data_IF_052660367449
#
_entry.id   IF_052660367449
#
_cell.length_a   1.000
_cell.length_b   1.000
_cell.length_c   1.000
_cell.angle_alpha   90.00
_cell.angle_beta   90.00
_cell.angle_gamma   90.00
#
_symmetry.space_group_name_H-M   'P 1'
#
loop_
_entity.id
_entity.type
_entity.pdbx_description
1 polymer ?
#
# COMPACT_ATOMS: atom_id res chain seq x y z
N UNK A 1 -11.32 5.71 24.73
CA UNK A 1 -11.41 7.02 24.67
C UNK A 1 -11.26 7.44 23.43
N UNK A 2 -10.41 6.54 22.21
CA UNK A 2 -10.66 7.19 21.02
C UNK A 2 -11.53 6.90 20.33
N UNK A 3 -12.30 5.37 20.66
CA UNK A 3 -13.83 5.16 19.62
C UNK A 3 -14.72 6.34 20.21
N UNK A 4 -14.95 7.15 21.24
CA UNK A 4 -15.79 7.66 21.09
C UNK A 4 -16.06 9.49 20.51
N UNK A 5 -14.71 9.41 20.08
CA UNK A 5 -13.94 10.86 19.16
C UNK A 5 -14.48 10.23 18.09
N UNK A 6 -13.70 9.01 17.42
CA UNK A 6 -14.25 8.33 15.87
C UNK A 6 -15.78 8.50 15.91
N UNK A 7 -16.44 8.13 16.96
CA UNK A 7 -17.70 8.16 16.56
C UNK A 7 -18.85 9.19 16.83
N UNK A 8 -18.03 10.38 16.65
CA UNK A 8 -19.00 11.76 16.99
C UNK A 8 -18.20 12.50 15.86
N UNK A 9 -17.33 12.08 15.14
CA UNK A 9 -16.77 12.53 13.78
C UNK A 9 -17.61 12.27 12.91
N UNK A 10 -18.57 11.38 12.30
CA UNK A 10 -19.57 10.57 11.94
C UNK A 10 -20.55 11.31 11.98
N UNK A 11 -21.38 11.92 13.49
CA UNK A 11 -22.57 13.14 12.67
C UNK A 11 -22.58 14.22 12.26
N UNK A 12 -21.30 14.34 11.07
CA UNK A 12 -21.45 15.45 10.40
C UNK A 12 -21.09 14.89 9.02
N UNK A 13 -20.82 13.73 8.68
CA UNK A 13 -20.92 13.07 7.26
C UNK A 13 -21.77 12.54 6.54
N UNK A 14 -21.96 13.55 5.47
CA UNK A 14 -23.07 12.52 4.79
C UNK A 14 -22.95 11.45 3.92
N UNK A 15 -23.88 10.75 3.46
CA UNK A 15 -24.01 9.46 2.93
C UNK A 15 -23.36 9.55 1.73
N UNK A 16 -22.27 8.62 1.49
CA UNK A 16 -21.89 8.95 -0.11
C UNK A 16 -22.97 8.62 -1.31
N UNK A 17 -23.30 9.40 -2.32
CA UNK A 17 -23.72 9.15 -3.24
C UNK A 17 -23.08 8.02 -4.20
N UNK A 18 -23.94 7.39 -5.31
CA UNK A 18 -23.17 6.46 -5.78
C UNK A 18 -22.01 6.57 -6.46
N UNK A 19 -22.27 8.08 -6.75
CA UNK A 19 -21.04 8.64 -7.57
C UNK A 19 -20.10 8.29 -7.02
N UNK A 20 -19.72 8.91 -5.40
CA UNK A 20 -18.91 9.06 -4.97
C UNK A 20 -18.12 7.53 -3.75
N UNK A 21 -19.34 6.86 -4.14
CA UNK A 21 -18.55 5.61 -3.73
C UNK A 21 -17.89 4.77 -5.38
N UNK A 22 -17.86 5.16 -6.26
CA UNK A 22 -17.67 4.73 -7.45
C UNK A 22 -15.99 5.53 -7.38
N UNK A 23 -16.21 6.65 -7.33
CA UNK A 23 -14.71 7.11 -7.30
C UNK A 23 -13.91 6.80 -6.55
N UNK A 24 -14.27 6.58 -5.22
CA UNK A 24 -13.86 6.23 -4.06
C UNK A 24 -12.84 4.62 -4.45
N UNK A 25 -13.66 3.60 -5.38
CA UNK A 25 -13.89 2.14 -5.65
C UNK A 25 -12.76 2.26 -6.81
N UNK A 26 -12.66 3.50 -7.58
CA UNK A 26 -11.72 3.86 -8.90
C UNK A 26 -10.40 3.75 -7.89
N UNK A 27 -9.99 5.14 -6.89
CA UNK A 27 -9.04 5.18 -6.44
C UNK A 27 -8.31 4.28 -5.31
N UNK A 28 -9.23 3.24 -4.87
CA UNK A 28 -8.70 2.38 -4.39
C UNK A 28 -7.64 1.17 -5.44
N UNK A 29 -8.52 1.15 -6.38
CA UNK A 29 -8.10 0.44 -7.69
C UNK A 29 -7.11 0.81 -8.19
N UNK A 30 -6.71 2.40 -8.13
CA UNK A 30 -5.86 2.82 -9.27
C UNK A 30 -4.48 2.63 -8.14
N UNK A 31 -4.93 3.08 -7.02
CA UNK A 31 -3.66 3.01 -5.91
C UNK A 31 -2.98 1.61 -5.70
N UNK A 32 -4.04 0.40 -5.83
CA UNK A 32 -3.26 -0.48 -5.71
C UNK A 32 -2.75 -1.36 -7.04
N UNK A 33 -3.24 -1.11 -7.81
CA UNK A 33 -2.39 -1.21 -9.57
C UNK A 33 -1.07 -0.69 -9.46
N UNK A 34 -1.02 0.52 -9.05
CA UNK A 34 0.29 1.23 -8.92
C UNK A 34 1.38 0.86 -7.79
N UNK A 35 0.92 0.31 -7.18
CA UNK A 35 1.58 -0.70 -6.33
C UNK A 35 2.30 -1.97 -6.61
N UNK A 36 1.26 -2.68 -7.04
CA UNK A 36 1.35 -3.92 -7.92
C UNK A 36 2.35 -3.62 -9.28
N UNK A 37 2.32 -2.86 -9.44
CA UNK A 37 3.51 -2.59 -11.02
C UNK A 37 4.68 -2.06 -10.41
N UNK A 38 4.76 -1.09 -9.30
CA UNK A 38 6.00 -0.58 -8.44
C UNK A 38 6.77 -2.50 -7.97
N UNK A 39 5.99 -2.88 -7.55
CA UNK A 39 6.86 -4.19 -6.89
C UNK A 39 7.08 -4.89 -7.83
N UNK A 40 6.21 -4.88 -8.98
CA UNK A 40 6.75 -5.79 -9.93
C UNK A 40 7.98 -5.95 -10.98
N UNK A 41 8.25 -4.53 -10.94
CA UNK A 41 9.25 -3.99 -11.11
C UNK A 41 10.63 -4.05 -10.07
N UNK A 42 10.52 -3.68 -9.47
CA UNK A 42 11.19 -3.91 -8.08
C UNK A 42 11.99 -5.43 -7.91
N UNK A 43 10.92 -6.17 -8.36
CA UNK A 43 11.23 -7.57 -8.49
C UNK A 43 12.27 -8.19 -9.23
N UNK A 44 11.85 -7.72 -11.09
CA UNK A 44 12.60 -7.29 -12.24
C UNK A 44 13.54 -6.74 -11.91
N UNK A 45 13.91 -5.63 -11.49
CA UNK A 45 15.49 -5.27 -10.86
C UNK A 45 16.80 -6.21 -10.31
N UNK A 46 15.54 -6.62 -8.88
CA UNK A 46 16.69 -7.57 -7.98
C UNK A 46 16.76 -8.67 -8.88
N UNK A 47 16.23 -9.38 -9.57
CA UNK A 47 16.20 -10.47 -10.41
C UNK A 47 17.08 -10.35 -11.04
N UNK A 48 18.10 -9.32 -11.71
CA UNK A 48 19.25 -8.50 -12.92
C UNK A 48 20.12 -8.29 -11.73
N UNK A 49 19.96 -7.99 -10.21
CA UNK A 49 21.33 -7.43 -9.15
C UNK A 49 21.86 -8.77 -9.07
N UNK A 50 23.39 -8.51 -9.23
CA UNK A 50 24.46 -9.32 -8.43
C UNK A 50 24.81 -9.49 -7.12
N UNK A 51 23.51 -9.79 -6.11
CA UNK A 51 23.77 -9.74 -4.98
C UNK A 51 23.01 -10.40 -3.93
N UNK A 52 23.05 -10.75 -2.43
CA UNK A 52 23.17 -11.96 -2.33
C UNK A 52 21.86 -13.19 -2.02
N UNK A 53 22.40 -14.40 -1.14
CA UNK A 53 21.53 -15.73 -0.66
C UNK A 53 20.66 -15.18 -0.43
N UNK A 54 19.64 -14.20 0.05
CA UNK A 54 18.34 -13.09 0.35
C UNK A 54 17.83 -13.33 -0.84
N UNK A 55 18.31 -13.28 -1.80
CA UNK A 55 17.61 -12.48 -3.24
C UNK A 55 16.23 -13.63 -3.83
N UNK A 56 16.71 -14.33 -3.61
CA UNK A 56 15.49 -15.58 -4.14
C UNK A 56 14.05 -15.20 -2.85
N UNK A 57 14.86 -15.47 -1.96
CA UNK A 57 13.74 -15.17 -0.61
C UNK A 57 12.37 -14.05 -0.90
N UNK A 58 13.71 -12.64 -1.58
CA UNK A 58 12.99 -11.32 -1.53
C UNK A 58 12.28 -11.27 -2.23
N UNK A 59 12.12 -12.14 -3.69
CA UNK A 59 11.72 -12.00 -4.67
C UNK A 59 10.17 -12.87 -4.76
N UNK A 60 10.20 -14.05 -3.89
CA UNK A 60 9.16 -14.69 -3.28
C UNK A 60 8.21 -14.34 -2.72
N UNK A 61 9.00 -13.16 -1.48
CA UNK A 61 8.00 -12.63 -0.99
C UNK A 61 7.48 -11.16 -1.40
N UNK A 62 7.80 -11.10 -2.20
CA UNK A 62 7.08 -9.87 -3.39
C UNK A 62 6.65 -10.35 -3.72
N UNK A 63 6.45 -11.19 -4.46
CA UNK A 63 6.02 -12.25 -5.76
C UNK A 63 4.52 -12.49 -4.92
N UNK A 64 4.34 -12.83 -3.76
CA UNK A 64 3.09 -13.03 -2.58
C UNK A 64 2.59 -12.03 -2.36
N UNK A 65 3.45 -11.20 -1.93
CA UNK A 65 3.08 -9.79 -2.14
C UNK A 65 2.18 -9.27 -2.95
N UNK A 66 2.13 -9.18 -4.16
CA UNK A 66 2.03 -8.71 -5.43
C UNK A 66 0.79 -9.58 -5.89
N UNK A 67 0.51 -10.68 -5.39
CA UNK A 67 -0.27 -11.95 -5.59
C UNK A 67 -1.72 -11.26 -4.86
N UNK A 68 -1.61 -11.19 -3.88
CA UNK A 68 -2.74 -10.48 -2.54
C UNK A 68 -3.87 -9.83 -3.65
N UNK A 69 -5.36 -10.59 -3.13
CA UNK A 69 -6.18 -9.78 -3.64
C UNK A 69 -6.72 -8.75 -2.79
N UNK A 70 -6.57 -8.08 -1.41
CA UNK A 70 -6.35 -6.84 -1.12
C UNK A 70 -4.96 -6.56 -0.61
N UNK A 71 -4.27 -5.36 -0.63
CA UNK A 71 -3.29 -4.99 -0.31
C UNK A 71 -3.40 -4.33 1.37
N UNK A 72 -2.71 -5.06 2.19
CA UNK A 72 -2.96 -4.81 3.75
C UNK A 72 -1.25 -3.75 3.91
N UNK A 73 -1.75 -3.16 5.18
CA UNK A 73 -0.87 -2.14 5.96
C UNK A 73 0.44 -3.08 6.01
N UNK A 74 0.20 -4.12 6.85
CA UNK A 74 1.24 -5.38 7.10
C UNK A 74 1.97 -5.57 5.56
N UNK A 75 1.26 -6.02 4.79
CA UNK A 75 2.07 -6.28 3.69
C UNK A 75 2.74 -4.83 2.67
N UNK A 76 2.33 -3.80 2.90
CA UNK A 76 3.24 -2.70 2.36
C UNK A 76 4.61 -2.75 2.98
N UNK A 77 4.31 -2.63 4.59
CA UNK A 77 5.38 -2.69 5.57
C UNK A 77 6.17 -3.33 5.16
N UNK A 78 6.44 -4.88 4.74
CA UNK A 78 6.82 -5.94 4.67
C UNK A 78 7.81 -5.36 3.32
N UNK A 79 6.85 -5.07 1.83
CA UNK A 79 7.21 -4.63 0.74
C UNK A 79 8.63 -3.58 0.79
N UNK A 80 8.14 -2.66 1.97
CA UNK A 80 8.81 -1.30 2.49
C UNK A 80 10.57 -2.07 2.93
N UNK A 81 10.17 -2.65 3.95
CA UNK A 81 11.33 -2.67 4.27
C UNK A 81 12.23 -3.79 4.17
N UNK A 82 11.80 -4.94 3.18
CA UNK A 82 12.40 -5.80 1.76
C UNK A 82 13.08 -4.57 1.34
N UNK A 83 12.71 -3.91 0.48
CA UNK A 83 12.99 -3.19 -0.43
C UNK A 83 14.15 -1.88 -0.22
N UNK A 84 13.77 -1.34 1.18
CA UNK A 84 14.94 -0.83 1.91
C UNK A 84 15.72 -1.51 2.16
N UNK A 85 16.15 -2.52 2.70
CA UNK A 85 17.37 -3.11 2.87
C UNK A 85 18.20 -3.33 1.49
N UNK A 86 17.43 -3.38 0.42
CA UNK A 86 17.88 -3.74 -0.72
C UNK A 86 18.75 -2.35 -1.19
N UNK A 87 17.94 -1.27 -0.84
CA UNK A 87 18.34 0.43 -1.32
C UNK A 87 19.09 0.91 -0.43
N UNK A 88 19.59 0.43 1.07
CA UNK A 88 20.15 0.66 1.77
C UNK A 88 21.83 0.03 2.20
N UNK A 89 21.74 -1.18 1.34
CA UNK A 89 22.56 -2.12 1.86
C UNK A 89 23.86 -0.97 1.43
N UNK A 90 24.52 -0.37 1.93
CA UNK A 90 26.03 0.66 1.73
C UNK A 90 27.35 -0.26 2.10
N UNK A 91 27.40 -1.30 2.40
CA UNK A 91 28.22 -2.28 3.24
C UNK A 91 29.64 -2.42 2.09
N UNK A 92 30.78 -2.20 2.37
CA UNK A 92 31.79 -2.44 1.90
C UNK A 92 31.37 -3.79 0.76
N UNK A 93 31.42 -3.96 -0.81
CA UNK A 93 30.72 -5.35 -0.89
C UNK A 93 28.74 -5.24 -1.55
N UNK A 94 28.72 -3.96 -1.30
CA UNK A 94 27.27 -3.85 -1.52
C UNK A 94 27.51 -4.07 -3.52
N UNK A 95 27.03 -5.19 -3.97
CA UNK A 95 27.26 -4.95 -4.73
C UNK A 95 25.94 -3.79 -6.01
N UNK A 96 25.23 -3.50 -5.54
CA UNK A 96 23.80 -2.80 -6.09
C UNK A 96 24.44 -1.39 -6.91
N UNK A 97 24.42 -1.52 -8.09
CA UNK A 97 24.87 -0.34 -8.50
C UNK A 97 23.94 1.30 -8.50
N UNK A 98 24.72 2.01 -8.23
CA UNK A 98 24.36 3.65 -7.91
C UNK A 98 22.85 3.66 -8.81
N UNK A 99 22.66 3.09 -9.79
CA UNK A 99 21.53 3.45 -10.66
C UNK A 99 20.52 2.37 -10.18
N UNK A 100 20.61 1.21 -9.92
CA UNK A 100 19.90 0.26 -9.25
C UNK A 100 19.30 0.64 -8.41
N UNK A 101 19.94 1.55 -7.38
CA UNK A 101 19.64 1.47 -5.65
C UNK A 101 18.53 3.11 -5.69
N UNK A 102 19.22 3.69 -7.00
CA UNK A 102 18.11 5.11 -7.38
C UNK A 102 16.49 4.59 -7.83
N UNK A 103 16.83 3.73 -8.71
CA UNK A 103 15.38 2.96 -9.13
C UNK A 103 14.77 2.34 -7.84
N UNK A 104 15.64 1.48 -6.80
CA UNK A 104 14.38 1.51 -6.00
C UNK A 104 13.98 2.14 -4.59
N UNK A 105 15.01 3.42 -5.06
CA UNK A 105 14.11 4.39 -4.12
C UNK A 105 12.88 4.73 -4.96
N UNK A 106 13.01 5.29 -5.98
CA UNK A 106 11.86 6.09 -6.99
C UNK A 106 10.81 4.69 -6.55
N UNK A 107 10.55 3.66 -6.98
CA UNK A 107 9.83 2.44 -6.39
C UNK A 107 9.21 2.62 -5.00
N UNK A 108 10.17 2.75 -3.81
CA UNK A 108 9.69 3.11 -2.63
C UNK A 108 8.61 4.02 -2.49
N UNK A 109 9.30 5.02 -2.85
CA UNK A 109 8.28 6.49 -2.79
C UNK A 109 7.39 6.15 -3.40
N UNK A 110 6.82 5.18 -4.66
CA UNK A 110 5.92 5.10 -5.40
C UNK A 110 4.78 4.09 -4.02
N UNK A 111 5.61 3.03 -3.85
CA UNK A 111 4.68 2.14 -2.54
C UNK A 111 4.35 3.23 -1.47
N UNK A 112 4.68 3.36 -1.06
CA UNK A 112 4.75 4.76 0.03
C UNK A 112 3.49 5.63 -0.64
N UNK A 113 3.55 6.16 -1.28
CA UNK A 113 2.74 7.33 -1.97
C UNK A 113 1.43 6.57 -2.09
N UNK A 114 1.51 5.50 -3.01
CA UNK A 114 -0.03 5.00 -3.28
C UNK A 114 -0.27 3.95 -1.96
N UNK A 115 0.55 3.75 -1.12
CA UNK A 115 -0.47 3.13 -0.44
C UNK A 115 -0.60 3.70 0.91
N UNK A 116 -0.40 5.24 1.17
CA UNK A 116 -1.41 6.12 1.95
C UNK A 116 -2.29 6.56 1.21
N UNK A 117 -2.47 7.07 -0.42
CA UNK A 117 -3.76 6.87 -0.90
C UNK A 117 -5.03 6.04 -0.71
N UNK A 118 -4.17 4.37 -0.08
CA UNK A 118 -5.07 3.53 -0.62
C UNK A 118 -5.74 3.66 0.59
N UNK A 119 -4.68 3.80 1.63
CA UNK A 119 -5.35 3.69 3.40
C UNK A 119 -6.52 5.11 3.19
N UNK A 120 -6.15 5.98 3.21
CA UNK A 120 -6.95 7.41 3.28
C UNK A 120 -8.45 6.82 2.67
N UNK A 121 -7.96 5.99 1.19
CA UNK A 121 -9.89 5.90 0.37
C UNK A 121 -10.20 4.52 1.22
N UNK A 122 -9.97 3.83 1.84
CA UNK A 122 -10.26 3.16 2.43
C UNK A 122 -10.88 3.67 4.01
N UNK A 123 -9.88 4.11 3.97
CA UNK A 123 -10.77 4.92 5.72
C UNK A 123 -11.74 5.90 5.36
N UNK A 124 -12.14 6.21 3.99
CA UNK A 124 -13.07 7.34 3.66
C UNK A 124 -14.05 6.37 3.39
N UNK A 125 -13.97 5.22 2.80
CA UNK A 125 -15.51 4.19 2.36
C UNK A 125 -15.52 3.41 4.26
N UNK A 126 -14.53 2.88 5.17
CA UNK A 126 -15.24 2.63 5.99
C UNK A 126 -16.02 4.00 6.74
N UNK A 127 -15.48 5.12 6.97
CA UNK A 127 -16.58 6.07 7.83
C UNK A 127 -17.82 6.51 7.18
N UNK A 128 -18.07 5.95 5.84
CA UNK A 128 -19.60 6.25 5.45
C UNK A 128 -20.31 4.84 5.28
N UNK A 129 -19.69 3.54 5.17
CA UNK A 129 -20.23 2.49 5.65
C UNK A 129 -20.75 2.74 7.55
N UNK A 130 -20.11 2.99 8.07
CA UNK A 130 -20.39 3.29 9.45
C UNK A 130 -21.28 4.45 9.87
N UNK A 131 -21.43 5.44 8.71
CA UNK A 131 -22.54 5.99 8.99
C UNK A 131 -23.85 5.39 8.50
N UNK A 132 -23.80 4.67 7.64
CA UNK A 132 -24.96 3.94 7.08
C UNK A 132 -25.96 3.02 7.98
N UNK A 133 -24.70 2.29 8.59
CA UNK A 133 -24.96 1.37 9.46
C UNK A 133 -25.81 2.21 10.67
N UNK A 134 -25.19 3.33 10.78
CA UNK A 134 -25.95 4.11 12.62
C UNK A 134 -27.32 4.85 11.84
N UNK A 135 -27.50 4.95 10.48
CA UNK A 135 -28.76 5.75 10.21
C UNK A 135 -29.57 4.40 9.89
N UNK A 136 -29.41 3.04 9.56
CA UNK A 136 -30.30 1.89 9.73
C UNK A 136 -30.55 1.95 10.87
N UNK A 137 -29.68 1.82 11.60
CA UNK A 137 -30.21 1.51 13.24
C UNK A 137 -30.79 2.39 13.84
N UNK A 138 -31.28 3.93 13.59
CA UNK A 138 -31.92 4.21 13.97
C UNK A 138 -33.77 4.42 13.35
N UNK A 139 -32.87 3.93 12.06
CA UNK A 139 -34.90 3.83 11.57
C UNK A 139 -35.62 2.37 12.08
N UNK A 140 -34.92 1.81 12.78
CA UNK A 140 -34.87 0.36 13.32
C UNK A 140 -35.51 0.33 14.67
#
# INVERSE_FOLDING_TARGET
>A
MLESLYFRSFRGTALLTKKEELDLAKRIDEGARRIRMSVKNATAILANAVSPTSRKETIQELSAIRRLSGLSAIALDRADTLLSAWAGSTAEGSLVVPEIRQQLLTMLTEIRTAGRQLEDAKEELVRHNLRLVVDVAKRS
#
